data_IF_180599135616
#
_entry.id   IF_180599135616
#
_cell.length_a   1.000
_cell.length_b   1.000
_cell.length_c   1.000
_cell.angle_alpha   90.00
_cell.angle_beta   90.00
_cell.angle_gamma   90.00
#
_symmetry.space_group_name_H-M   'P 1'
#
loop_
_entity.id
_entity.type
_entity.pdbx_description
1 polymer ?
#
# COMPACT_ATOMS: atom_id res chain seq x y z
N UNK A 1 -68.47 -31.90 16.17
CA UNK A 1 -67.84 -32.02 15.63
C UNK A 1 -67.51 -30.79 14.93
N UNK A 2 -66.52 -29.94 15.80
CA UNK A 2 -65.26 -29.01 15.87
C UNK A 2 -64.62 -28.73 14.77
N UNK A 3 -63.71 -27.91 14.17
CA UNK A 3 -62.81 -28.03 13.19
C UNK A 3 -61.67 -27.61 14.06
N UNK A 4 -60.89 -28.24 13.84
CA UNK A 4 -59.45 -27.53 15.13
C UNK A 4 -58.74 -26.43 13.87
N UNK A 5 -58.34 -25.19 14.42
CA UNK A 5 -58.06 -24.47 14.17
C UNK A 5 -56.10 -24.98 14.53
N UNK A 6 -55.31 -25.34 13.48
CA UNK A 6 -53.89 -25.35 13.68
C UNK A 6 -53.49 -24.25 14.07
N UNK A 7 -53.18 -23.87 14.74
CA UNK A 7 -51.90 -22.76 15.34
C UNK A 7 -50.80 -22.87 14.91
N UNK A 8 -50.02 -22.70 13.87
CA UNK A 8 -48.86 -22.09 13.65
C UNK A 8 -47.71 -21.71 14.28
N UNK A 9 -46.98 -21.58 15.24
CA UNK A 9 -46.20 -20.62 15.57
C UNK A 9 -44.87 -20.41 14.57
N UNK A 10 -45.43 -19.60 14.06
CA UNK A 10 -43.97 -19.09 13.34
C UNK A 10 -43.12 -18.06 14.30
N UNK A 11 -42.37 -19.19 14.38
CA UNK A 11 -41.22 -19.11 15.29
C UNK A 11 -40.24 -17.69 14.97
N UNK A 12 -40.62 -17.04 16.03
CA UNK A 12 -39.65 -15.50 15.71
C UNK A 12 -38.03 -16.14 15.57
N UNK A 13 -37.42 -17.01 16.18
CA UNK A 13 -36.15 -17.40 15.82
C UNK A 13 -35.75 -17.84 14.32
N UNK A 14 -36.77 -17.88 13.26
CA UNK A 14 -36.44 -18.08 11.97
C UNK A 14 -36.04 -16.62 11.12
N UNK A 15 -36.24 -15.23 11.64
CA UNK A 15 -35.98 -14.14 11.35
C UNK A 15 -34.20 -14.19 11.61
N UNK A 16 -33.98 -14.07 12.65
CA UNK A 16 -32.68 -13.49 12.77
C UNK A 16 -31.96 -14.12 12.64
N UNK A 17 -32.21 -15.63 12.42
CA UNK A 17 -30.88 -16.25 11.54
C UNK A 17 -30.49 -16.00 10.30
N UNK A 18 -31.11 -15.53 9.36
CA UNK A 18 -31.06 -14.71 8.30
C UNK A 18 -30.23 -13.66 7.97
N UNK A 19 -30.52 -12.42 9.25
CA UNK A 19 -29.94 -11.07 9.26
C UNK A 19 -28.49 -11.29 9.99
N UNK A 20 -28.41 -12.59 10.48
CA UNK A 20 -26.87 -12.72 11.11
C UNK A 20 -25.71 -13.03 9.70
N UNK A 21 -26.50 -13.79 8.97
CA UNK A 21 -25.49 -14.49 7.53
C UNK A 21 -24.61 -13.10 6.68
N UNK A 22 -25.81 -11.89 6.99
CA UNK A 22 -25.55 -10.69 6.07
C UNK A 22 -24.62 -9.92 6.39
N UNK A 23 -23.94 -9.98 8.03
CA UNK A 23 -23.29 -9.09 8.55
C UNK A 23 -21.46 -9.67 8.22
N UNK A 24 -21.32 -11.47 7.88
CA UNK A 24 -20.23 -12.06 8.08
C UNK A 24 -19.53 -11.91 6.18
N UNK A 25 -20.39 -11.47 5.24
CA UNK A 25 -19.61 -11.65 4.30
C UNK A 25 -19.05 -9.79 4.01
N UNK A 26 -18.98 -8.90 4.46
CA UNK A 26 -18.39 -8.01 4.31
C UNK A 26 -16.81 -7.49 5.39
N UNK A 27 -16.22 -8.88 5.43
CA UNK A 27 -15.04 -8.85 5.93
C UNK A 27 -14.33 -7.83 4.68
N UNK A 28 -13.82 -7.02 4.32
CA UNK A 28 -13.53 -6.44 3.43
C UNK A 28 -11.97 -7.21 2.60
N UNK A 29 -11.33 -6.71 1.45
CA UNK A 29 -10.42 -7.52 0.31
C UNK A 29 -9.47 -7.08 1.60
N UNK A 30 -8.75 -7.13 1.82
CA UNK A 30 -7.51 -6.65 2.50
C UNK A 30 -6.20 -7.32 1.75
N UNK A 31 -5.09 -6.87 1.97
CA UNK A 31 -3.95 -7.37 1.47
C UNK A 31 -3.79 -8.77 1.40
N UNK A 32 -3.47 -9.30 0.36
CA UNK A 32 -2.84 -10.79 -0.11
C UNK A 32 -1.38 -10.61 0.09
N UNK A 33 -0.44 -11.79 0.00
CA UNK A 33 0.61 -12.23 0.42
C UNK A 33 1.40 -11.55 -1.29
N UNK A 34 0.40 -11.43 -2.17
CA UNK A 34 1.25 -11.04 -3.20
C UNK A 34 1.15 -9.60 -3.00
N UNK A 35 0.29 -9.24 -2.61
CA UNK A 35 0.64 -7.76 -2.22
C UNK A 35 1.71 -7.28 -1.22
N UNK A 36 1.39 -7.69 -0.34
CA UNK A 36 3.02 -7.50 0.88
C UNK A 36 4.62 -8.05 0.00
N UNK A 37 4.21 -9.19 -0.90
CA UNK A 37 5.37 -9.05 -1.90
C UNK A 37 5.93 -8.31 -2.59
N UNK A 38 5.03 -7.80 -3.38
CA UNK A 38 5.07 -6.45 -4.18
C UNK A 38 5.58 -5.71 -3.49
N UNK A 39 4.91 -5.07 -2.06
CA UNK A 39 5.54 -3.95 -1.49
C UNK A 39 6.89 -4.06 -1.19
N UNK A 40 7.41 -5.36 -0.76
CA UNK A 40 9.00 -5.48 -0.38
C UNK A 40 9.68 -5.50 -1.58
N UNK A 41 9.55 -5.70 -3.19
CA UNK A 41 10.20 -5.40 -3.84
C UNK A 41 10.45 -4.15 -4.50
N UNK A 42 8.98 -3.36 -4.06
CA UNK A 42 9.77 -1.67 -4.51
C UNK A 42 9.99 -0.94 -3.06
N UNK A 43 9.88 -1.68 -2.19
CA UNK A 43 10.74 -1.15 -0.87
C UNK A 43 12.29 -0.84 -1.26
N UNK A 44 12.71 -2.18 -1.99
CA UNK A 44 14.26 -2.69 -1.95
C UNK A 44 14.46 -1.59 -3.16
N UNK A 45 13.78 -1.42 -4.26
CA UNK A 45 14.09 -0.43 -4.93
C UNK A 45 14.10 1.13 -4.52
N UNK A 46 13.17 1.67 -3.74
CA UNK A 46 13.05 2.77 -2.85
C UNK A 46 14.38 2.88 -1.86
N UNK A 47 14.79 2.16 -1.40
CA UNK A 47 16.18 1.85 -0.38
C UNK A 47 17.50 2.04 -1.64
N UNK A 48 17.44 1.64 -2.20
CA UNK A 48 18.55 1.54 -3.12
C UNK A 48 18.62 2.79 -4.04
N UNK A 49 17.45 2.82 -4.81
CA UNK A 49 17.47 4.34 -5.31
C UNK A 49 17.90 5.77 -4.23
N UNK A 50 17.73 5.55 -3.21
CA UNK A 50 17.75 6.31 -2.02
C UNK A 50 19.01 6.69 -1.51
N UNK A 51 19.57 5.51 -1.58
CA UNK A 51 21.10 5.12 -1.51
C UNK A 51 22.12 5.62 -2.81
N UNK A 52 21.83 5.25 -3.62
CA UNK A 52 22.70 5.70 -4.77
C UNK A 52 22.02 7.42 -4.87
N UNK A 53 21.07 7.94 -4.72
CA UNK A 53 21.09 9.21 -5.10
C UNK A 53 21.82 10.25 -3.76
N UNK A 54 22.12 9.61 -2.95
CA UNK A 54 22.38 10.25 -1.34
C UNK A 54 23.65 9.69 -1.25
N UNK A 55 24.93 8.67 -1.68
CA UNK A 55 26.01 8.68 -1.76
C UNK A 55 26.86 9.94 -1.90
N UNK A 56 27.72 9.82 -0.80
CA UNK A 56 28.85 11.14 -1.29
C UNK A 56 30.39 10.51 -1.18
N UNK A 57 30.13 9.09 -0.90
CA UNK A 57 31.64 8.79 -0.98
C UNK A 57 31.95 8.21 -2.64
N UNK A 58 31.12 8.19 -3.74
CA UNK A 58 31.48 8.10 -4.86
C UNK A 58 30.57 8.69 -6.26
N UNK A 59 30.67 10.26 -6.20
CA UNK A 59 29.60 10.52 -6.57
C UNK A 59 29.75 10.44 -8.27
N UNK A 60 28.09 9.29 -8.39
CA UNK A 60 27.36 9.03 -9.51
C UNK A 60 27.01 10.08 -10.45
N UNK A 61 27.82 10.22 -12.00
CA UNK A 61 27.17 11.12 -12.67
C UNK A 61 25.98 11.69 -12.30
N UNK A 62 25.89 13.46 -12.04
CA UNK A 62 24.43 13.86 -12.00
C UNK A 62 22.70 12.84 -13.09
N UNK A 63 23.98 12.44 -14.16
CA UNK A 63 22.87 11.88 -14.66
C UNK A 63 22.16 10.50 -14.11
N UNK A 64 22.96 9.48 -13.39
CA UNK A 64 22.84 8.77 -12.76
C UNK A 64 22.09 9.04 -11.16
N UNK A 65 22.41 10.11 -10.47
CA UNK A 65 21.44 10.44 -9.35
C UNK A 65 20.30 10.70 -9.66
N UNK A 66 19.98 11.22 -10.60
CA UNK A 66 18.10 11.42 -11.48
C UNK A 66 17.78 10.62 -11.62
N UNK A 67 18.25 9.87 -12.31
CA UNK A 67 17.47 8.55 -12.80
C UNK A 67 17.41 7.59 -11.30
N UNK A 68 18.57 7.42 -10.38
CA UNK A 68 17.98 6.71 -8.95
C UNK A 68 17.14 7.15 -8.31
N UNK A 69 17.05 8.47 -8.35
CA UNK A 69 16.07 9.12 -7.54
C UNK A 69 14.34 9.44 -7.97
N UNK A 70 14.32 9.28 -9.28
CA UNK A 70 13.54 9.02 -10.13
C UNK A 70 12.88 7.40 -9.70
N UNK A 71 14.02 6.48 -9.95
CA UNK A 71 13.12 5.17 -10.10
C UNK A 71 13.15 4.94 -8.76
N UNK A 72 13.37 5.59 -7.45
CA UNK A 72 12.61 5.53 -5.97
C UNK A 72 11.06 5.63 -5.85
N UNK A 73 11.22 7.24 -6.71
CA UNK A 73 9.65 7.54 -6.88
C UNK A 73 8.63 6.81 -7.51
N UNK A 74 9.33 6.25 -8.77
CA UNK A 74 8.03 5.52 -9.27
C UNK A 74 7.97 4.18 -8.72
N UNK A 75 9.04 3.74 -7.93
CA UNK A 75 8.47 2.65 -7.11
C UNK A 75 8.18 3.01 -5.72
N UNK A 76 8.05 4.32 -4.92
CA UNK A 76 7.15 4.93 -4.05
C UNK A 76 5.48 4.79 -4.65
N UNK A 77 5.35 4.90 -6.03
CA UNK A 77 4.37 5.43 -6.22
C UNK A 77 3.66 3.96 -6.43
N UNK A 78 3.69 2.87 -7.26
CA UNK A 78 3.62 1.34 -6.88
C UNK A 78 3.60 1.04 -6.04
N UNK A 79 3.98 1.17 -4.66
CA UNK A 79 3.60 1.21 -3.36
C UNK A 79 2.48 1.63 -2.87
N UNK A 80 1.82 2.90 -2.79
CA UNK A 80 0.77 3.70 -2.98
C UNK A 80 -0.30 3.53 -3.81
N UNK A 81 0.05 2.83 -5.11
CA UNK A 81 -0.74 2.32 -5.81
C UNK A 81 -1.97 0.76 -4.90
N UNK A 82 -1.00 -0.22 -4.49
CA UNK A 82 -1.20 -1.27 -3.86
C UNK A 82 -1.98 -1.00 -2.37
N UNK A 83 -1.28 0.24 -1.79
CA UNK A 83 -1.81 0.63 -0.67
C UNK A 83 -3.64 0.97 -0.78
N UNK A 84 -3.78 2.07 -1.80
CA UNK A 84 -4.89 2.50 -1.90
C UNK A 84 -5.90 1.12 -2.38
N UNK A 85 -5.63 0.52 -3.07
CA UNK A 85 -6.06 -0.78 -3.49
C UNK A 85 -6.79 -1.79 -2.61
N UNK A 86 -5.72 -2.21 -1.81
CA UNK A 86 -5.79 -2.75 -0.70
C UNK A 86 -6.68 -2.64 1.07
N UNK A 87 -7.07 -0.84 1.03
CA UNK A 87 -7.73 -0.34 2.08
C UNK A 87 -6.36 -0.98 3.62
N UNK A 88 -5.29 -1.31 3.19
CA UNK A 88 -4.27 -1.66 4.32
C UNK A 88 -3.69 -0.57 5.04
N UNK A 89 -4.29 -0.37 6.56
CA UNK A 89 -3.23 0.35 7.17
C UNK A 89 -1.45 0.49 7.48
N UNK A 90 -1.12 -1.25 7.18
CA UNK A 90 0.58 -1.16 7.01
C UNK A 90 0.74 -1.03 5.58
N UNK A 91 0.25 -1.41 4.66
CA UNK A 91 0.67 -0.57 3.10
C UNK A 91 0.26 0.62 3.15
N UNK A 92 -0.36 1.54 4.02
CA UNK A 92 -0.81 2.79 3.71
C UNK A 92 0.52 3.70 4.52
N UNK A 93 1.10 3.25 5.79
CA UNK A 93 1.87 3.58 6.45
C UNK A 93 3.64 3.48 5.84
N UNK A 94 3.15 2.19 4.69
CA UNK A 94 4.76 1.60 3.74
C UNK A 94 4.56 2.84 2.34
N UNK A 95 3.44 2.97 2.05
CA UNK A 95 3.31 4.42 1.17
C UNK A 95 4.27 5.49 1.71
N UNK A 96 3.72 5.86 2.80
CA UNK A 96 3.83 7.42 3.38
C UNK A 96 5.87 7.59 3.62
N UNK A 97 6.26 5.95 4.37
CA UNK A 97 7.77 6.17 3.76
C UNK A 97 8.35 5.98 2.89
N UNK A 98 7.83 5.40 1.73
CA UNK A 98 8.01 5.65 0.33
C UNK A 98 7.79 6.71 -0.15
N UNK A 99 6.98 7.66 -0.01
CA UNK A 99 7.14 9.03 -0.42
C UNK A 99 7.79 10.07 0.43
N UNK A 100 8.27 9.93 1.47
CA UNK A 100 9.42 10.78 2.10
C UNK A 100 10.83 10.50 2.02
N UNK A 101 11.05 8.85 1.36
CA UNK A 101 12.36 8.46 0.75
C UNK A 101 12.58 8.88 -0.59
N UNK A 102 11.25 8.96 -1.26
CA UNK A 102 11.47 9.35 -2.78
C UNK A 102 12.19 10.87 -2.78
N UNK A 103 10.82 12.02 -1.61
CA UNK A 103 11.64 13.15 -1.57
C UNK A 103 12.60 13.87 -1.28
N UNK A 104 13.24 12.76 -0.08
CA UNK A 104 14.86 13.01 0.27
C UNK A 104 15.72 12.84 -1.02
N UNK A 105 15.34 11.40 -2.16
CA UNK A 105 16.22 11.34 -3.18
C UNK A 105 16.58 12.36 -4.08
N UNK A 106 15.22 12.95 -4.05
CA UNK A 106 15.06 14.04 -5.11
C UNK A 106 16.34 15.13 -4.58
N UNK A 107 16.11 15.28 -3.29
CA UNK A 107 16.61 16.38 -2.79
C UNK A 107 18.11 16.30 -2.97
N UNK A 108 18.81 15.30 -2.35
CA UNK A 108 20.22 14.87 -2.45
C UNK A 108 20.19 14.74 -3.98
N UNK A 109 19.71 14.36 -5.01
CA UNK A 109 20.08 14.09 -6.36
C UNK A 109 20.54 15.40 -6.67
N UNK A 110 19.13 16.73 -6.47
CA UNK A 110 19.34 17.82 -6.85
C UNK A 110 20.23 18.72 -6.05
N UNK A 111 21.13 18.29 -4.85
CA UNK A 111 21.89 19.34 -4.20
C UNK A 111 23.17 18.61 -4.80
N UNK A 112 23.49 17.70 -4.96
CA UNK A 112 24.55 17.33 -5.97
C UNK A 112 25.23 17.34 -7.25
N UNK A 113 24.03 17.73 -7.58
CA UNK A 113 24.07 18.22 -9.36
C UNK A 113 24.31 19.85 -9.25
N UNK A 114 23.90 20.73 -8.35
CA UNK A 114 23.93 21.96 -8.38
C UNK A 114 25.50 22.17 -7.80
N UNK A 115 26.07 21.38 -7.26
CA UNK A 115 27.50 21.42 -6.15
C UNK A 115 28.57 21.14 -7.65
N UNK A 116 27.98 20.23 -8.46
CA UNK A 116 28.99 19.99 -9.59
C UNK A 116 28.89 20.76 -11.12
N UNK A 117 28.04 21.86 -11.02
CA UNK A 117 28.21 22.66 -11.99
C UNK A 117 28.94 23.75 -11.25
N UNK A 118 30.18 23.86 -11.85
CA UNK A 118 31.25 25.29 -11.50
C UNK A 118 30.94 26.79 -11.98
#
# INVERSE_FOLDING_TARGET
MGPGTANFPLTLAGVTALLLGAFLGACGGGATHADFRAIQRHEATVERGAATASNPATPPPCAERTTAAEGACDAADEICDIADDTDDRDALLRCERARRACARARSAAKEHCQAATP
#
